data_IF_209268496969
#
_entry.id   IF_209268496969
#
_cell.length_a   1.000
_cell.length_b   1.000
_cell.length_c   1.000
_cell.angle_alpha   90.00
_cell.angle_beta   90.00
_cell.angle_gamma   90.00
#
_symmetry.space_group_name_H-M   'P 1'
#
loop_
_entity.id
_entity.type
_entity.pdbx_description
1 polymer ?
#
# COMPACT_ATOMS: atom_id res chain seq x y z
N UNK A 1 -9.84 5.34 -2.14
CA UNK A 1 -9.46 4.64 -3.47
C UNK A 1 -10.76 4.01 -4.14
N UNK A 2 -10.88 4.18 -5.47
CA UNK A 2 -12.29 3.76 -6.04
C UNK A 2 -12.26 2.24 -6.49
N UNK A 3 -11.43 1.91 -5.99
CA UNK A 3 -11.64 0.23 -6.11
C UNK A 3 -11.34 -0.33 -4.57
N UNK A 4 -11.67 0.00 -3.56
CA UNK A 4 -11.38 -0.09 -2.00
C UNK A 4 -12.46 -0.72 -1.63
N UNK A 5 -12.39 -1.48 -0.99
CA UNK A 5 -14.05 -1.81 -0.07
C UNK A 5 -14.88 -0.74 0.57
N UNK A 6 -16.01 -0.64 0.19
CA UNK A 6 -16.98 0.34 0.83
C UNK A 6 -16.98 0.23 2.12
N UNK A 7 -16.86 1.04 3.16
CA UNK A 7 -17.06 0.89 4.80
C UNK A 7 -18.44 1.07 5.08
N UNK A 8 -18.45 0.25 6.14
CA UNK A 8 -19.93 0.05 6.70
C UNK A 8 -20.82 1.22 7.29
N UNK A 9 -21.93 1.38 7.59
CA UNK A 9 -22.49 2.33 7.95
C UNK A 9 -21.80 2.59 9.56
N UNK A 10 -21.63 1.57 9.87
CA UNK A 10 -20.65 1.50 11.54
C UNK A 10 -19.26 1.84 11.60
N UNK A 11 -18.67 1.37 10.36
CA UNK A 11 -17.03 2.37 10.35
C UNK A 11 -17.62 4.12 10.10
N UNK A 12 -18.39 4.41 8.91
CA UNK A 12 -18.84 5.59 8.54
C UNK A 12 -19.22 6.64 9.97
N UNK A 13 -20.57 5.70 10.62
CA UNK A 13 -20.83 6.51 12.36
C UNK A 13 -19.39 6.80 12.84
N UNK A 14 -18.06 5.56 12.95
CA UNK A 14 -17.61 5.91 14.10
C UNK A 14 -16.64 6.90 13.79
N UNK A 15 -16.74 7.43 12.84
CA UNK A 15 -15.89 8.55 11.70
C UNK A 15 -16.37 10.01 12.07
N UNK A 16 -17.32 10.40 11.92
CA UNK A 16 -18.12 11.52 12.27
C UNK A 16 -19.15 11.61 13.62
N UNK A 17 -19.21 10.50 13.68
CA UNK A 17 -19.73 10.51 15.42
C UNK A 17 -21.76 10.37 15.10
N UNK A 18 -22.48 10.13 16.42
CA UNK A 18 -23.66 9.92 15.81
C UNK A 18 -24.58 10.46 15.01
N UNK A 19 -24.64 12.54 15.70
CA UNK A 19 -25.28 13.19 15.07
C UNK A 19 -24.84 13.65 13.79
N UNK A 20 -23.94 14.21 12.99
CA UNK A 20 -23.51 13.69 11.72
C UNK A 20 -23.90 12.54 10.93
N UNK A 21 -23.57 11.12 11.41
CA UNK A 21 -24.18 10.65 10.84
C UNK A 21 -25.46 10.46 10.23
N UNK A 22 -26.29 10.69 11.44
CA UNK A 22 -28.07 10.79 11.26
C UNK A 22 -28.65 11.47 10.40
N UNK A 23 -27.33 12.51 10.60
CA UNK A 23 -28.53 14.29 9.80
C UNK A 23 -27.58 14.16 8.50
N UNK A 24 -26.67 13.32 7.97
CA UNK A 24 -26.24 12.82 6.42
C UNK A 24 -26.11 11.69 5.70
N UNK A 25 -26.07 10.58 6.37
CA UNK A 25 -26.18 9.02 5.97
C UNK A 25 -28.32 9.33 5.38
N UNK A 26 -27.87 8.26 4.48
CA UNK A 26 -27.15 8.05 3.07
C UNK A 26 -27.09 8.71 2.10
N UNK A 27 -27.81 10.11 1.89
CA UNK A 27 -28.15 10.94 0.99
C UNK A 27 -26.54 11.47 0.60
N UNK A 28 -26.33 12.42 1.53
CA UNK A 28 -25.05 13.21 1.58
C UNK A 28 -23.75 12.56 2.44
N UNK A 29 -24.03 11.39 3.17
CA UNK A 29 -22.72 11.12 3.59
C UNK A 29 -22.45 9.54 2.64
N UNK A 30 -21.88 9.15 1.96
CA UNK A 30 -22.41 7.86 0.93
C UNK A 30 -20.43 7.94 0.90
N UNK A 31 -20.27 5.90 0.35
CA UNK A 31 -19.14 5.58 -0.17
C UNK A 31 -19.49 5.94 -2.11
N UNK A 32 -18.33 6.49 -2.33
CA UNK A 32 -17.82 6.61 -4.28
C UNK A 32 -18.26 4.77 -4.38
N UNK A 33 -18.93 4.95 -5.23
CA UNK A 33 -19.09 3.80 -6.04
C UNK A 33 -18.39 3.67 -7.68
N UNK A 34 -17.57 2.96 -8.25
CA UNK A 34 -17.06 2.66 -9.22
C UNK A 34 -17.78 2.11 -10.32
N UNK A 35 -19.34 1.23 -10.04
CA UNK A 35 -19.58 0.96 -10.50
C UNK A 35 -21.02 1.30 -10.89
N UNK A 36 -21.22 2.31 -10.26
CA UNK A 36 -22.51 3.27 -10.42
C UNK A 36 -22.61 3.90 -11.72
N UNK A 37 -22.97 3.33 -12.68
CA UNK A 37 -22.98 4.27 -13.99
C UNK A 37 -23.13 6.02 -14.35
N UNK A 38 -24.86 5.65 -13.32
CA UNK A 38 -25.48 7.11 -13.44
C UNK A 38 -25.05 8.32 -12.26
N UNK A 39 -24.06 7.54 -11.41
CA UNK A 39 -22.94 8.32 -10.55
C UNK A 39 -22.20 8.69 -11.01
N UNK A 40 -21.53 8.40 -12.49
CA UNK A 40 -20.38 8.46 -13.01
C UNK A 40 -20.60 9.48 -14.18
N UNK A 41 -19.69 10.32 -14.35
CA UNK A 41 -19.20 11.41 -15.56
C UNK A 41 -18.33 11.29 -16.25
N UNK A 42 -17.82 11.44 -17.59
CA UNK A 42 -16.47 11.23 -17.96
C UNK A 42 -15.84 12.61 -18.26
N UNK A 43 -15.21 13.12 -17.71
CA UNK A 43 -14.38 14.36 -17.62
C UNK A 43 -13.73 14.75 -18.87
N UNK A 44 -13.19 13.53 -19.66
CA UNK A 44 -11.96 13.60 -20.89
C UNK A 44 -10.80 12.43 -20.75
N UNK A 45 -10.18 13.26 -21.97
CA UNK A 45 -9.01 11.65 -22.21
C UNK A 45 -7.76 12.74 -21.96
N UNK A 46 -6.50 11.86 -21.87
CA UNK A 46 -5.39 12.65 -22.15
C UNK A 46 -5.05 12.38 -23.55
N UNK A 47 -4.14 12.96 -24.00
CA UNK A 47 -3.36 12.93 -25.58
C UNK A 47 -2.71 11.43 -25.50
N UNK A 48 -2.82 10.43 -24.33
CA UNK A 48 -1.78 9.01 -24.13
C UNK A 48 -3.09 8.54 -24.07
N UNK A 49 -4.36 9.02 -24.24
CA UNK A 49 -5.36 7.69 -24.30
C UNK A 49 -5.54 7.43 -23.05
N UNK A 50 -5.57 8.09 -21.99
CA UNK A 50 -6.03 7.84 -20.52
C UNK A 50 -6.66 8.55 -20.36
N UNK A 51 -8.22 7.60 -19.93
CA UNK A 51 -9.45 7.78 -19.99
C UNK A 51 -10.33 8.85 -18.55
N UNK A 52 -10.54 9.62 -17.95
CA UNK A 52 -10.82 10.66 -16.90
C UNK A 52 -12.42 10.34 -16.89
N UNK A 53 -12.73 9.12 -15.75
CA UNK A 53 -14.32 9.42 -15.76
C UNK A 53 -14.49 9.58 -14.10
N UNK A 54 -14.89 10.24 -13.31
CA UNK A 54 -15.07 10.30 -11.87
C UNK A 54 -17.10 10.20 -11.20
N UNK A 55 -16.66 10.25 -10.07
CA UNK A 55 -17.73 10.87 -9.38
C UNK A 55 -18.47 11.92 -9.80
N UNK A 56 -19.78 11.46 -10.15
CA UNK A 56 -21.02 12.50 -10.81
C UNK A 56 -20.91 14.31 -9.98
N UNK A 57 -21.23 14.23 -8.83
CA UNK A 57 -21.50 15.11 -7.43
C UNK A 57 -20.50 15.51 -7.84
N UNK A 58 -19.20 14.96 -7.04
CA UNK A 58 -18.04 15.96 -7.14
C UNK A 58 -17.82 16.91 -9.05
N UNK A 59 -18.20 16.33 -9.89
CA UNK A 59 -17.91 17.16 -10.85
C UNK A 59 -18.97 17.94 -11.50
N UNK A 60 -19.91 18.02 -10.70
CA UNK A 60 -21.09 19.08 -10.91
C UNK A 60 -21.29 20.15 -9.77
N UNK A 61 -20.33 19.94 -8.22
CA UNK A 61 -19.99 20.55 -7.85
C UNK A 61 -19.43 21.81 -8.03
N UNK A 62 -20.05 22.83 -7.26
CA UNK A 62 -19.22 24.32 -7.15
C UNK A 62 -18.02 24.59 -7.07
N UNK A 63 -17.78 24.12 -6.31
CA UNK A 63 -16.37 23.23 -5.06
C UNK A 63 -16.23 22.11 -4.90
N UNK A 64 -15.19 21.56 -4.91
CA UNK A 64 -14.73 20.22 -4.55
C UNK A 64 -13.60 20.29 -3.69
N UNK A 65 -14.14 20.28 -2.15
CA UNK A 65 -13.17 20.53 -0.92
C UNK A 65 -12.76 19.10 -0.94
N UNK A 66 -11.65 18.73 -1.15
CA UNK A 66 -11.07 16.98 -0.99
C UNK A 66 -9.91 17.20 -0.08
N UNK A 67 -10.45 16.37 0.88
CA UNK A 67 -9.62 16.32 2.31
C UNK A 67 -8.49 15.03 2.86
N UNK A 68 -7.45 15.03 2.64
CA UNK A 68 -6.59 13.38 2.84
C UNK A 68 -5.27 13.58 3.21
N UNK A 69 -4.74 12.39 4.17
CA UNK A 69 -3.62 12.57 4.81
C UNK A 69 -2.61 11.87 3.44
N UNK A 70 -1.87 12.46 3.47
CA UNK A 70 -0.25 12.01 2.96
C UNK A 70 0.35 11.36 3.62
N UNK A 71 0.32 9.98 4.20
CA UNK A 71 1.60 9.03 4.80
C UNK A 71 2.77 8.51 4.10
N UNK A 72 2.92 8.56 2.31
CA UNK A 72 3.87 8.66 2.12
C UNK A 72 4.17 9.45 0.64
N UNK A 73 5.24 9.79 0.15
CA UNK A 73 5.52 10.59 -1.17
C UNK A 73 4.28 9.90 -1.93
N UNK A 74 4.36 9.08 -2.25
CA UNK A 74 3.52 8.74 -3.75
C UNK A 74 1.09 9.04 -2.95
N UNK A 75 1.36 9.29 -2.23
CA UNK A 75 0.17 9.77 -1.89
C UNK A 75 -0.27 11.36 -2.41
N UNK A 76 -1.63 11.47 -2.50
CA UNK A 76 -1.71 13.07 -2.35
C UNK A 76 -1.92 13.64 -3.64
N UNK A 77 -1.72 14.84 -4.04
CA UNK A 77 -2.13 16.03 -5.13
C UNK A 77 -3.05 15.56 -5.84
N UNK A 78 -3.03 15.47 -7.55
CA UNK A 78 -4.24 15.13 -8.59
C UNK A 78 -4.29 13.89 -8.54
N UNK A 79 -3.31 12.88 -7.50
CA UNK A 79 -3.79 11.58 -7.49
C UNK A 79 -4.88 11.25 -6.47
N UNK A 80 -5.29 12.23 -5.44
CA UNK A 80 -6.36 11.83 -4.70
C UNK A 80 -7.78 12.11 -4.99
N UNK A 81 -8.44 12.69 -6.19
CA UNK A 81 -9.39 12.81 -7.11
C UNK A 81 -9.38 11.71 -8.60
N UNK A 82 -7.97 11.80 -9.05
CA UNK A 82 -7.89 10.68 -10.14
C UNK A 82 -8.10 9.34 -9.70
N UNK A 83 -7.80 9.10 -8.58
CA UNK A 83 -7.74 7.64 -7.71
C UNK A 83 -8.52 7.33 -7.05
N UNK A 84 -9.07 8.22 -6.55
CA UNK A 84 -9.94 8.57 -5.20
C UNK A 84 -11.79 8.42 -5.88
N UNK A 85 -12.13 9.03 -6.82
CA UNK A 85 -13.29 9.67 -7.26
C UNK A 85 -13.14 8.62 -8.82
N UNK A 86 -12.52 7.53 -9.14
CA UNK A 86 -12.76 7.85 -10.76
C UNK A 86 -13.50 6.16 -10.97
N UNK A 87 -13.90 5.95 -12.25
CA UNK A 87 -14.39 4.15 -12.03
C UNK A 87 -13.04 3.23 -12.62
N UNK A 88 -13.36 2.35 -12.53
CA UNK A 88 -12.47 1.31 -13.10
C UNK A 88 -11.22 1.14 -14.40
N UNK A 89 -12.21 1.98 -15.26
CA UNK A 89 -11.29 2.19 -16.64
C UNK A 89 -10.18 2.87 -16.78
N UNK A 90 -10.89 4.31 -15.77
CA UNK A 90 -9.87 5.54 -15.37
C UNK A 90 -8.47 4.89 -14.98
N UNK A 91 -8.81 3.85 -13.64
CA UNK A 91 -7.49 3.41 -12.63
C UNK A 91 -6.93 2.28 -13.36
N UNK A 92 -7.86 1.79 -14.16
CA UNK A 92 -6.63 0.81 -15.24
C UNK A 92 -5.82 1.40 -15.90
N UNK A 93 -6.03 2.60 -16.55
CA UNK A 93 -4.97 3.14 -17.54
C UNK A 93 -4.32 3.92 -16.74
N UNK A 94 -3.59 3.82 -15.52
CA UNK A 94 -2.68 4.27 -14.70
C UNK A 94 -2.25 3.32 -13.69
N UNK A 95 -2.73 2.59 -13.21
CA UNK A 95 -2.23 1.35 -12.60
C UNK A 95 -2.23 0.08 -13.19
N UNK A 96 -1.64 -0.02 -13.96
CA UNK A 96 -1.26 -1.13 -15.54
C UNK A 96 0.07 -1.28 -15.18
N UNK A 97 0.51 -2.71 -15.46
CA UNK A 97 2.40 -3.41 -15.06
C UNK A 97 2.77 -2.30 -16.13
N UNK A 98 2.88 -2.16 -17.08
CA UNK A 98 3.87 -1.16 -17.71
C UNK A 98 3.84 0.15 -17.14
N UNK A 99 3.16 1.19 -16.36
CA UNK A 99 3.30 2.36 -15.98
C UNK A 99 4.21 2.14 -14.38
N UNK A 100 3.74 0.90 -14.27
CA UNK A 100 4.79 -0.10 -12.68
C UNK A 100 5.88 -0.54 -12.88
N UNK A 101 5.95 -0.69 -13.95
CA UNK A 101 7.59 -0.94 -14.42
C UNK A 101 8.35 0.00 -14.71
N UNK A 102 7.86 1.06 -15.66
CA UNK A 102 8.25 2.11 -15.70
C UNK A 102 8.87 3.55 -14.82
N UNK A 103 8.08 3.10 -13.43
CA UNK A 103 8.03 3.70 -12.15
C UNK A 103 9.39 3.52 -11.62
N UNK A 104 10.70 4.52 -11.45
CA UNK A 104 11.61 3.94 -11.11
C UNK A 104 11.57 3.46 -9.28
N UNK A 105 11.00 4.67 -8.82
CA UNK A 105 10.59 4.83 -7.41
C UNK A 105 8.78 5.39 -7.35
N UNK A 106 8.09 4.63 -6.24
CA UNK A 106 7.11 5.26 -6.12
C UNK A 106 7.27 6.26 -5.53
N UNK A 107 8.04 6.27 -4.37
CA UNK A 107 8.69 7.41 -3.23
C UNK A 107 9.24 8.40 -3.95
N UNK A 108 9.28 8.62 -5.16
CA UNK A 108 10.15 9.40 -5.93
C UNK A 108 9.39 10.26 -6.81
N UNK A 109 8.21 10.98 -6.74
CA UNK A 109 7.58 11.26 -8.05
C UNK A 109 8.18 12.10 -9.19
N UNK A 110 9.17 12.71 -9.16
CA UNK A 110 10.29 12.98 -10.52
C UNK A 110 10.82 11.63 -11.21
N UNK A 111 10.27 10.22 -10.79
CA UNK A 111 11.04 9.45 -11.14
C UNK A 111 9.86 8.59 -11.58
N UNK A 112 8.84 9.00 -11.22
CA UNK A 112 7.44 7.81 -11.27
C UNK A 112 6.90 7.73 -12.61
N UNK A 113 6.41 7.09 -13.74
CA UNK A 113 5.55 7.44 -13.86
C UNK A 113 3.83 7.54 -13.95
N UNK A 114 3.82 6.79 -12.84
CA UNK A 114 2.66 6.55 -12.25
C UNK A 114 2.20 8.33 -11.77
N UNK A 115 3.42 8.96 -11.58
CA UNK A 115 2.97 10.54 -10.50
C UNK A 115 2.81 11.27 -12.18
N UNK A 116 3.00 10.88 -13.68
CA UNK A 116 3.13 11.36 -14.24
C UNK A 116 1.87 11.52 -14.69
N UNK A 117 1.10 9.82 -14.95
CA UNK A 117 -0.01 9.65 -15.35
C UNK A 117 -1.18 10.32 -14.71
N UNK A 118 -1.12 10.55 -13.26
CA UNK A 118 -1.72 11.60 -12.41
C UNK A 118 -1.56 12.47 -12.33
N UNK A 119 0.00 13.54 -13.04
CA UNK A 119 -0.43 14.59 -13.15
C UNK A 119 -1.38 14.89 -14.38
N UNK A 120 -1.35 13.97 -16.02
CA UNK A 120 -1.87 14.18 -16.64
C UNK A 120 -3.11 14.28 -16.46
N UNK A 121 -3.58 13.58 -15.64
CA UNK A 121 -5.02 13.43 -15.15
C UNK A 121 -5.57 14.79 -14.28
N UNK A 122 -4.57 15.31 -13.95
CA UNK A 122 -4.90 16.29 -12.76
C UNK A 122 -5.41 17.33 -13.80
N UNK A 123 -4.60 17.63 -14.84
CA UNK A 123 -4.73 18.87 -15.94
C UNK A 123 -6.16 18.81 -16.14
N UNK A 124 -6.75 17.45 -16.42
CA UNK A 124 -8.17 17.42 -16.88
C UNK A 124 -9.14 17.56 -15.40
N UNK A 125 -8.90 17.27 -14.33
CA UNK A 125 -9.38 17.86 -13.20
C UNK A 125 -9.34 19.62 -13.22
N UNK A 126 -8.14 19.74 -12.90
CA UNK A 126 -8.25 21.30 -13.21
C UNK A 126 -9.05 22.06 -14.17
N UNK A 127 -9.09 21.45 -15.04
CA UNK A 127 -9.77 22.56 -16.22
C UNK A 127 -11.32 21.86 -15.92
N UNK A 128 -12.12 21.14 -15.49
CA UNK A 128 -13.31 21.05 -15.37
C UNK A 128 -13.46 21.13 -13.57
N UNK A 129 -12.93 21.27 -12.79
CA UNK A 129 -13.24 21.42 -11.46
C UNK A 129 -12.33 22.55 -10.80
N UNK A 130 -13.17 22.93 -9.76
CA UNK A 130 -12.70 23.82 -8.59
C UNK A 130 -12.41 23.75 -7.69
N UNK A 131 -11.03 22.52 -7.52
CA UNK A 131 -10.78 21.85 -6.44
C UNK A 131 -10.27 22.84 -5.38
N UNK A 132 -10.53 22.73 -4.14
CA UNK A 132 -9.76 23.25 -2.99
C UNK A 132 -9.13 21.75 -2.01
N UNK A 133 -7.82 21.78 -2.19
CA UNK A 133 -7.37 20.27 -1.29
C UNK A 133 -7.24 20.98 0.38
N UNK A 134 -6.64 19.93 1.06
CA UNK A 134 -6.67 19.95 2.46
C UNK A 134 -5.87 18.73 2.39
N UNK A 135 -4.33 18.88 2.18
CA UNK A 135 -3.68 17.90 3.20
C UNK A 135 -2.63 17.60 4.14
N UNK A 136 -2.80 16.37 4.70
CA UNK A 136 -2.01 16.68 6.35
C UNK A 136 -0.94 15.86 6.14
N UNK A 137 0.33 15.78 6.57
CA UNK A 137 1.22 14.76 6.73
C UNK A 137 0.86 14.55 8.62
N UNK A 138 1.24 13.43 8.62
CA UNK A 138 1.67 12.48 10.12
C UNK A 138 3.09 12.06 10.13
N UNK A 139 2.99 11.70 11.64
CA UNK A 139 4.33 11.34 11.86
C UNK A 139 4.66 9.81 11.69
N UNK A 140 5.62 8.97 11.74
CA UNK A 140 5.51 7.63 11.50
C UNK A 140 5.68 6.70 12.87
N UNK A 141 5.81 7.68 14.03
CA UNK A 141 5.63 7.10 15.34
C UNK A 141 4.72 6.10 15.75
N UNK A 142 4.98 4.80 15.82
CA UNK A 142 4.03 3.95 15.99
C UNK A 142 4.12 3.69 17.19
N UNK A 143 4.73 4.02 18.13
CA UNK A 143 4.72 4.29 19.99
C UNK A 143 4.94 4.66 20.43
N UNK A 144 3.83 5.01 21.53
CA UNK A 144 3.78 6.23 22.79
C UNK A 144 4.13 5.53 23.87
N UNK A 145 4.80 6.33 24.84
CA UNK A 145 4.48 5.96 26.10
C UNK A 145 5.39 5.13 26.81
N UNK A 146 5.07 3.76 27.27
CA UNK A 146 5.85 3.06 28.06
C UNK A 146 6.43 1.78 26.77
N UNK A 147 5.68 2.14 25.84
CA UNK A 147 6.22 1.72 24.58
C UNK A 147 6.93 2.31 23.59
N UNK A 148 7.67 3.37 24.02
CA UNK A 148 8.21 4.57 23.00
C UNK A 148 9.83 4.05 22.81
N UNK A 149 10.28 2.88 23.87
CA UNK A 149 11.52 2.29 23.70
C UNK A 149 11.82 1.26 22.55
N UNK A 150 10.89 1.02 21.98
CA UNK A 150 10.39 0.09 20.68
C UNK A 150 11.00 0.94 19.33
N UNK A 151 11.08 1.96 19.67
CA UNK A 151 11.74 2.77 18.53
C UNK A 151 12.94 3.66 18.19
N UNK A 152 13.76 2.89 19.31
CA UNK A 152 14.96 2.46 19.69
C UNK A 152 15.88 1.59 18.52
N UNK A 153 17.14 1.92 18.23
CA UNK A 153 17.48 0.76 17.93
C UNK A 153 17.81 -0.02 19.27
N UNK A 154 17.75 -1.54 19.06
CA UNK A 154 17.87 -2.60 19.99
C UNK A 154 19.60 -2.10 20.67
N UNK A 155 20.72 -1.95 20.26
CA UNK A 155 22.06 -1.82 20.65
C UNK A 155 21.91 -0.48 21.54
N UNK A 156 20.75 0.03 21.60
CA UNK A 156 20.69 1.28 22.72
C UNK A 156 19.78 1.02 23.85
N UNK A 157 19.07 0.10 23.69
CA UNK A 157 18.33 -0.83 24.56
C UNK A 157 19.22 -0.38 26.08
N UNK A 158 18.95 0.36 27.20
CA UNK A 158 19.26 0.04 28.54
C UNK A 158 18.91 -1.09 29.17
N UNK A 159 19.54 -1.47 30.06
CA UNK A 159 19.11 -2.59 30.80
C UNK A 159 17.47 -2.96 31.24
N UNK A 160 16.78 -1.80 31.52
CA UNK A 160 15.10 -1.98 31.56
C UNK A 160 14.30 -2.32 30.45
N UNK A 161 15.10 -1.20 29.30
CA UNK A 161 14.29 -1.85 28.00
C UNK A 161 14.27 -3.25 27.68
N UNK A 162 15.53 -3.74 27.66
CA UNK A 162 15.67 -4.87 27.25
C UNK A 162 14.90 -5.79 28.10
N UNK A 163 14.64 -5.95 29.78
CA UNK A 163 14.10 -6.62 30.62
C UNK A 163 12.24 -6.42 30.31
N UNK A 164 11.98 -5.30 29.53
CA UNK A 164 10.76 -4.77 29.14
C UNK A 164 10.29 -5.30 27.61
N UNK A 165 11.37 -5.72 27.13
CA UNK A 165 11.20 -6.12 25.37
C UNK A 165 11.18 -7.57 25.37
N UNK A 166 12.03 -8.80 26.87
CA UNK A 166 11.81 -9.94 27.03
C UNK A 166 10.67 -10.41 27.23
N UNK A 167 10.20 -9.16 28.24
CA UNK A 167 8.90 -9.54 29.14
C UNK A 167 7.95 -9.43 27.97
N UNK A 168 7.94 -8.87 26.86
CA UNK A 168 6.79 -8.61 26.40
C UNK A 168 6.83 -9.70 25.30
N UNK A 169 8.19 -9.91 24.47
CA UNK A 169 7.94 -11.01 23.53
C UNK A 169 7.70 -12.67 24.22
N UNK A 170 8.49 -12.71 25.69
CA UNK A 170 7.52 -14.19 26.71
C UNK A 170 6.21 -13.85 26.49
N UNK A 171 5.55 -12.97 26.91
CA UNK A 171 4.15 -13.06 27.61
C UNK A 171 3.46 -12.99 25.75
N UNK A 172 3.71 -12.22 24.91
CA UNK A 172 2.97 -12.61 23.51
C UNK A 172 3.48 -13.90 22.84
N UNK A 173 4.53 -14.26 23.05
CA UNK A 173 4.87 -15.61 22.54
C UNK A 173 3.75 -16.64 23.45
N UNK A 174 3.43 -16.31 23.98
CA UNK A 174 1.96 -17.60 25.04
C UNK A 174 0.70 -17.58 24.48
N UNK A 175 0.68 -16.13 23.79
CA UNK A 175 -0.71 -16.06 23.42
C UNK A 175 -1.03 -16.50 22.19
N UNK A 176 -2.57 -17.36 21.89
CA UNK A 176 -2.58 -17.60 20.80
C UNK A 176 -2.61 -16.62 19.39
N UNK A 177 -2.35 -17.11 18.44
CA UNK A 177 -2.05 -15.83 16.58
C UNK A 177 -3.39 -14.91 16.87
N UNK A 178 -4.87 -15.33 17.29
CA UNK A 178 -6.04 -15.04 16.77
C UNK A 178 -5.75 -13.81 18.20
N UNK A 179 -5.63 -14.03 19.11
CA UNK A 179 -5.32 -13.51 20.00
C UNK A 179 -4.41 -11.97 20.13
N UNK A 180 -3.66 -12.24 19.80
CA UNK A 180 -2.14 -11.45 19.56
C UNK A 180 -2.86 -10.51 18.49
N UNK A 181 -3.21 -10.52 16.99
CA UNK A 181 -3.80 -10.16 16.23
C UNK A 181 -4.78 -9.04 16.71
N UNK A 182 -5.42 -9.85 17.48
CA UNK A 182 -6.70 -8.63 17.87
C UNK A 182 -6.58 -7.87 18.74
N UNK A 183 -5.16 -7.93 19.23
CA UNK A 183 -4.62 -7.16 20.50
C UNK A 183 -3.97 -5.71 19.36
N UNK A 184 -3.30 -6.35 18.47
CA UNK A 184 -2.54 -5.33 17.71
C UNK A 184 -3.72 -4.22 17.02
N UNK A 185 -4.59 -5.15 16.44
CA UNK A 185 -5.22 -4.52 15.82
C UNK A 185 -6.63 -3.33 16.89
N UNK A 186 -6.58 -4.00 18.15
CA UNK A 186 -7.18 -2.90 19.17
C UNK A 186 -6.59 -1.43 19.40
N UNK A 187 -5.66 -1.83 18.88
CA UNK A 187 -4.26 -0.79 19.88
C UNK A 187 -4.75 0.44 18.99
N UNK A 188 -4.70 2.01 19.46
CA UNK A 188 -5.51 3.16 18.72
C UNK A 188 -3.52 3.28 17.74
N UNK A 189 -3.67 3.99 16.37
CA UNK A 189 -2.88 4.65 16.15
C UNK A 189 -2.49 5.71 16.55
N UNK A 190 -0.70 6.12 17.07
CA UNK A 190 -0.16 7.06 17.60
C UNK A 190 0.53 8.03 16.56
N UNK A 191 -0.30 8.09 15.74
CA UNK A 191 0.01 8.90 14.30
C UNK A 191 -0.10 10.53 15.10
N UNK A 192 1.00 11.51 14.66
CA UNK A 192 0.16 12.80 14.86
C UNK A 192 0.96 13.44 13.56
N UNK A 193 -0.79 15.03 13.45
CA UNK A 193 -0.25 15.10 12.49
C UNK A 193 0.53 16.44 12.39
N UNK A 194 1.44 16.02 11.39
CA UNK A 194 3.11 17.34 11.37
C UNK A 194 2.88 18.23 10.51
N UNK A 195 1.67 18.48 10.17
CA UNK A 195 1.19 19.68 8.78
C UNK A 195 0.16 19.59 8.31
N UNK A 196 -0.49 20.46 7.89
CA UNK A 196 -1.53 20.54 7.31
C UNK A 196 -1.58 21.86 6.15
N UNK A 197 -1.86 21.73 5.04
CA UNK A 197 -1.59 22.89 3.70
C UNK A 197 -2.53 22.97 3.15
N UNK A 198 -3.04 23.66 2.73
CA UNK A 198 -4.73 24.17 2.13
C UNK A 198 -4.76 25.34 1.24
N UNK A 199 -5.83 24.79 0.01
CA UNK A 199 -5.39 25.78 -1.08
C UNK A 199 -5.26 24.84 -2.38
N UNK A 200 -4.89 25.41 -3.41
CA UNK A 200 -4.85 24.58 -4.80
C UNK A 200 -4.24 23.32 -4.76
N UNK A 201 -4.29 22.00 -5.78
CA UNK A 201 -3.81 21.18 -5.33
C UNK A 201 -1.75 20.74 -5.60
N UNK A 202 -1.97 21.68 -6.58
CA UNK A 202 0.13 21.59 -6.67
C UNK A 202 0.57 22.48 -5.93
N UNK A 203 0.30 23.58 -4.92
CA UNK A 203 1.51 24.10 -4.34
C UNK A 203 1.22 23.60 -2.92
N UNK A 204 -0.09 22.69 -2.78
CA UNK A 204 -0.41 22.62 -1.13
C UNK A 204 0.74 20.75 -1.48
N UNK A 205 0.51 19.87 -2.20
CA UNK A 205 0.96 19.15 -2.26
C UNK A 205 2.51 19.14 -2.41
N UNK A 206 3.34 19.90 -3.58
CA UNK A 206 4.72 20.41 -3.00
C UNK A 206 5.15 20.53 -1.66
N UNK A 207 4.04 21.37 -0.70
CA UNK A 207 4.69 21.49 0.63
C UNK A 207 4.37 20.01 1.39
N UNK A 208 3.42 19.47 1.25
CA UNK A 208 3.39 18.31 1.75
C UNK A 208 4.29 17.43 1.63
N UNK A 209 4.71 17.30 0.26
CA UNK A 209 6.42 16.45 -0.29
C UNK A 209 7.27 16.89 0.62
N UNK A 210 7.49 18.44 0.66
CA UNK A 210 9.06 18.94 1.54
C UNK A 210 8.73 18.14 2.55
N UNK A 211 7.50 18.28 3.52
CA UNK A 211 7.59 17.86 4.72
C UNK A 211 7.55 16.57 4.71
N UNK A 212 7.40 15.74 3.62
CA UNK A 212 7.10 13.95 4.08
C UNK A 212 8.90 13.62 3.87
N UNK A 213 9.41 14.66 2.75
CA UNK A 213 11.04 13.98 2.88
C UNK A 213 11.85 14.75 4.23
N UNK A 214 11.51 15.89 5.09
CA UNK A 214 12.30 16.27 5.89
C UNK A 214 12.20 15.44 6.92
N UNK A 215 10.80 14.55 7.00
CA UNK A 215 10.61 13.81 8.42
C UNK A 215 10.76 12.23 7.96
N UNK A 216 11.21 11.44 6.32
CA UNK A 216 11.04 10.70 6.39
C UNK A 216 12.21 9.72 5.49
N UNK A 217 13.22 10.98 4.81
CA UNK A 217 14.35 10.56 4.34
C UNK A 217 15.88 10.68 4.95
N UNK A 218 16.26 9.60 4.75
CA UNK A 218 17.49 8.97 5.08
C UNK A 218 18.42 8.62 4.24
N UNK A 219 19.44 10.19 4.25
CA UNK A 219 20.54 9.63 3.93
C UNK A 219 21.38 8.36 4.05
N UNK A 220 21.52 8.07 3.03
CA UNK A 220 22.25 6.27 2.92
C UNK A 220 23.39 6.34 1.61
N UNK A 221 24.31 6.12 1.95
CA UNK A 221 25.86 5.81 1.04
C UNK A 221 25.65 4.23 0.56
N UNK A 222 25.53 4.12 -1.28
CA UNK A 222 26.01 3.13 -1.16
C UNK A 222 25.13 1.96 -1.12
N UNK A 223 24.80 1.28 -2.18
CA UNK A 223 23.49 0.04 -2.13
C UNK A 223 24.32 -0.97 -1.38
N UNK A 224 23.30 -2.06 -1.22
CA UNK A 224 23.49 -3.40 -0.40
C UNK A 224 23.09 -4.31 -1.66
N UNK A 225 23.56 -5.58 -1.12
CA UNK A 225 23.59 -6.78 -2.22
C UNK A 225 22.72 -7.81 -1.51
N UNK A 226 22.14 -7.62 -0.06
CA UNK A 226 21.28 -8.18 0.59
C UNK A 226 19.79 -7.39 1.30
N UNK A 227 19.06 -7.04 1.06
CA UNK A 227 17.71 -5.64 1.62
C UNK A 227 16.79 -6.98 2.79
N UNK A 228 16.74 -6.53 4.23
CA UNK A 228 16.14 -7.69 5.09
C UNK A 228 14.95 -6.73 5.40
N UNK A 229 13.72 -7.34 5.47
CA UNK A 229 12.01 -5.96 5.75
C UNK A 229 11.24 -6.71 6.36
N UNK A 230 10.87 -6.33 7.81
CA UNK A 230 9.73 -7.38 8.42
C UNK A 230 8.65 -6.60 7.90
N UNK A 231 7.70 -7.29 7.51
CA UNK A 231 6.24 -7.13 7.03
C UNK A 231 5.08 -7.05 8.21
N UNK A 232 4.38 -5.81 8.07
CA UNK A 232 3.71 -5.55 9.45
C UNK A 232 2.28 -6.09 9.57
N UNK A 233 1.74 -6.97 10.34
CA UNK A 233 0.42 -7.67 9.83
C UNK A 233 -0.83 -6.29 9.62
N UNK A 234 -0.44 -5.17 9.23
CA UNK A 234 -1.53 -4.28 9.19
C UNK A 234 -0.91 -3.34 7.73
N UNK A 235 -1.79 -3.07 6.78
CA UNK A 235 -1.77 -2.01 5.61
C UNK A 235 -3.60 -1.52 5.03
N UNK A 236 -2.97 -0.92 4.17
CA UNK A 236 -4.16 0.26 3.94
C UNK A 236 -5.05 -0.64 3.24
N UNK A 237 -4.93 -2.22 3.04
CA UNK A 237 -5.91 -3.24 2.19
C UNK A 237 -6.30 -4.35 3.16
N UNK A 238 -5.90 -4.26 4.56
CA UNK A 238 -6.86 -5.52 5.37
C UNK A 238 -6.73 -5.21 6.54
N UNK A 239 -7.72 -3.49 6.64
CA UNK A 239 -8.49 -3.15 7.70
C UNK A 239 -9.83 -4.21 8.08
N UNK A 240 -9.79 -4.47 9.34
CA UNK A 240 -10.04 -5.34 9.84
C UNK A 240 -10.04 -6.64 8.93
N UNK A 241 -9.15 -7.34 8.44
CA UNK A 241 -9.02 -8.40 7.90
C UNK A 241 -7.98 -8.88 7.85
N UNK A 242 -7.49 -10.25 7.59
CA UNK A 242 -5.99 -10.83 7.61
C UNK A 242 -4.74 -9.99 6.41
N UNK A 243 -4.06 -9.65 6.42
CA UNK A 243 -2.97 -9.36 5.93
C UNK A 243 -2.28 -11.06 4.84
N UNK A 244 -3.29 -11.29 3.58
CA UNK A 244 -3.22 -12.27 2.68
C UNK A 244 -2.04 -12.09 1.88
N UNK A 245 -1.37 -13.55 1.20
CA UNK A 245 -0.13 -13.41 0.75
C UNK A 245 -0.25 -12.64 -0.37
N UNK A 246 -1.20 -12.16 -1.06
CA UNK A 246 -1.56 -11.00 -2.39
C UNK A 246 -0.84 -10.03 -1.73
N UNK A 247 -1.72 -9.28 -0.83
CA UNK A 247 -1.02 -8.27 0.07
C UNK A 247 0.08 -8.47 0.67
N UNK A 248 0.85 -9.28 1.46
CA UNK A 248 2.22 -9.93 1.60
C UNK A 248 3.22 -9.51 0.48
N UNK A 249 3.15 -9.83 -0.84
CA UNK A 249 3.66 -9.39 -1.68
C UNK A 249 3.76 -7.63 -2.57
N UNK A 250 2.95 -7.16 -2.47
CA UNK A 250 2.61 -5.47 -2.54
C UNK A 250 3.25 -4.70 -1.49
N UNK A 251 2.71 -5.20 -0.07
CA UNK A 251 3.65 -4.74 0.75
C UNK A 251 5.58 -4.90 0.87
N UNK A 252 5.96 -6.55 0.70
CA UNK A 252 7.14 -6.49 0.17
C UNK A 252 8.00 -5.47 -0.81
N UNK A 253 7.37 -5.94 -2.32
CA UNK A 253 7.86 -5.84 -3.38
C UNK A 253 7.47 -4.31 -4.03
N UNK A 254 6.24 -4.38 -3.63
CA UNK A 254 5.50 -2.48 -4.22
C UNK A 254 6.27 -1.53 -3.28
N UNK A 255 5.84 -1.76 -2.11
CA UNK A 255 6.19 -0.76 -0.80
C UNK A 255 7.63 -0.72 -0.25
N UNK A 256 7.95 -1.96 0.69
CA UNK A 256 9.06 -2.31 0.96
C UNK A 256 10.40 -2.04 0.25
N UNK A 257 10.41 -2.37 -0.80
CA UNK A 257 11.43 -2.18 -1.73
C UNK A 257 11.77 -1.01 -2.16
N UNK A 258 10.52 0.06 -2.60
CA UNK A 258 10.34 1.30 -3.16
C UNK A 258 10.73 1.93 -2.42
N UNK A 259 10.66 2.17 -0.81
CA UNK A 259 11.26 3.40 0.16
C UNK A 259 12.60 3.32 0.30
N UNK A 260 13.06 4.20 -1.04
CA UNK A 260 13.98 4.83 -1.50
C UNK A 260 14.09 5.81 -2.47
N UNK A 261 14.67 6.83 -3.10
CA UNK A 261 14.61 8.12 -3.78
C UNK A 261 16.56 7.91 -4.51
N UNK A 262 16.48 8.38 -5.57
CA UNK A 262 17.51 8.53 -6.41
C UNK A 262 17.47 7.03 -7.26
N UNK A 263 18.40 6.13 -6.45
CA UNK A 263 18.61 4.84 -7.07
C UNK A 263 18.00 3.90 -5.84
N UNK A 264 17.67 2.67 -6.24
CA UNK A 264 17.49 1.50 -5.32
C UNK A 264 18.48 1.31 -4.51
N UNK A 265 18.04 0.70 -2.91
CA UNK A 265 19.08 0.83 -1.65
C UNK A 265 19.17 -0.69 -1.78
N UNK A 266 18.53 -1.57 -2.68
CA UNK A 266 19.03 -3.09 -3.17
C UNK A 266 19.85 -2.92 -4.41
N UNK A 267 20.80 -3.62 -4.61
CA UNK A 267 21.48 -3.91 -6.21
C UNK A 267 20.74 -4.87 -6.70
N UNK A 268 20.80 -3.89 -8.47
CA UNK A 268 19.90 -4.71 -9.28
C UNK A 268 20.39 -6.39 -9.21
N UNK A 269 19.58 -7.33 -8.96
CA UNK A 269 19.85 -8.67 -8.84
C UNK A 269 20.04 -9.17 -7.41
N UNK A 270 20.02 -8.37 -6.89
CA UNK A 270 20.34 -8.36 -5.02
C UNK A 270 19.05 -9.41 -4.48
N UNK A 271 19.35 -9.93 -2.90
CA UNK A 271 18.62 -10.72 -2.54
C UNK A 271 17.46 -9.92 -1.70
N UNK A 272 15.98 -10.16 -1.39
CA UNK A 272 15.14 -9.30 -0.54
C UNK A 272 14.49 -10.27 0.25
N UNK A 273 14.78 -10.23 1.26
CA UNK A 273 14.32 -11.33 2.72
C UNK A 273 13.82 -10.49 3.25
N UNK A 274 12.20 -11.27 3.11
CA UNK A 274 11.20 -10.49 3.76
C UNK A 274 10.59 -11.46 4.86
N UNK A 275 11.02 -11.29 6.25
CA UNK A 275 10.18 -11.73 7.53
C UNK A 275 8.76 -11.87 7.71
N UNK A 276 8.22 -12.39 7.65
CA UNK A 276 6.92 -12.56 7.42
C UNK A 276 6.54 -13.82 7.91
N UNK A 277 5.28 -14.48 8.53
CA UNK A 277 4.53 -15.07 8.75
C UNK A 277 4.20 -15.98 6.96
N UNK A 278 3.55 -15.61 6.42
CA UNK A 278 2.98 -15.53 5.05
C UNK A 278 1.82 -17.06 5.60
N UNK A 279 0.96 -16.60 6.47
CA UNK A 279 -0.28 -17.15 6.40
C UNK A 279 -1.07 -17.39 5.04
N UNK A 280 -1.61 -18.50 5.13
CA UNK A 280 -2.13 -19.09 3.82
C UNK A 280 -3.88 -18.90 4.28
N UNK A 281 -3.84 -17.47 3.85
CA UNK A 281 -5.45 -17.40 4.65
C UNK A 281 -6.11 -16.11 4.08
N UNK A 282 -7.01 -16.00 3.71
CA UNK A 282 -7.69 -14.64 3.33
C UNK A 282 -9.42 -14.66 3.93
N UNK A 283 -9.74 -13.57 3.93
CA UNK A 283 -11.10 -13.12 4.30
C UNK A 283 -12.03 -12.95 3.18
N UNK A 284 -12.96 -14.18 3.38
CA UNK A 284 -13.86 -14.17 2.37
C UNK A 284 -14.72 -13.35 1.95
N UNK A 285 -15.32 -12.06 2.91
CA UNK A 285 -15.93 -11.31 2.85
C UNK A 285 -15.07 -10.09 2.03
N UNK A 286 -14.17 -9.58 2.82
CA UNK A 286 -13.38 -8.66 1.76
C UNK A 286 -12.52 -8.70 0.74
N UNK A 287 -12.30 -10.38 0.53
CA UNK A 287 -11.12 -10.70 -0.43
C UNK A 287 -11.47 -12.02 -1.51
N UNK A 288 -13.10 -11.46 -1.75
CA UNK A 288 -12.94 -12.87 -2.46
C UNK A 288 -12.33 -13.01 -3.73
N UNK A 289 -12.26 -12.07 -4.63
CA UNK A 289 -11.33 -12.01 -5.56
C UNK A 289 -9.86 -12.43 -5.71
N UNK A 290 -9.07 -12.35 -4.41
CA UNK A 290 -8.39 -12.63 -4.31
C UNK A 290 -8.03 -13.77 -4.36
N UNK A 291 -8.92 -14.87 -3.16
CA UNK A 291 -9.08 -16.42 -3.41
C UNK A 291 -8.82 -16.94 -4.71
N UNK A 292 -9.63 -16.68 -5.75
CA UNK A 292 -9.50 -16.83 -6.79
C UNK A 292 -8.41 -16.37 -7.37
N UNK A 293 -7.94 -15.54 -7.61
CA UNK A 293 -6.35 -14.84 -8.24
C UNK A 293 -5.47 -15.99 -7.49
N UNK A 294 -5.29 -15.85 -6.66
CA UNK A 294 -4.74 -16.90 -6.27
C UNK A 294 -4.09 -18.25 -6.27
N UNK A 295 -5.28 -18.99 -6.31
CA UNK A 295 -5.34 -20.73 -6.08
C UNK A 295 -5.84 -20.03 -7.48
N UNK A 296 -6.37 -19.97 -8.65
CA UNK A 296 -6.54 -20.37 -10.12
C UNK A 296 -5.84 -19.67 -10.94
N UNK A 297 -5.12 -18.20 -10.79
CA UNK A 297 -4.10 -17.96 -11.89
C UNK A 297 -2.65 -17.81 -11.48
N UNK A 298 -1.94 -17.05 -10.27
CA UNK A 298 -0.87 -17.88 -9.94
C UNK A 298 -0.31 -18.94 -10.25
N UNK A 299 -1.13 -19.86 -9.94
CA UNK A 299 -0.63 -21.93 -10.50
C UNK A 299 -0.26 -21.61 -12.35
N UNK A 300 -0.98 -20.85 -12.70
CA UNK A 300 -0.94 -20.54 -14.43
C UNK A 300 0.25 -19.80 -15.13
N UNK A 301 0.18 -18.44 -14.40
CA UNK A 301 1.07 -17.94 -14.76
C UNK A 301 1.34 -16.48 -13.63
N UNK A 302 2.43 -16.22 -12.95
CA UNK A 302 3.19 -14.93 -12.39
C UNK A 302 3.00 -13.63 -13.64
N UNK A 303 3.37 -13.73 -14.97
CA UNK A 303 3.77 -12.67 -15.16
C UNK A 303 2.38 -11.53 -15.39
N UNK A 304 2.41 -10.64 -15.09
CA UNK A 304 1.05 -9.61 -14.76
C UNK A 304 0.66 -8.87 -15.89
N UNK A 305 1.01 -9.05 -17.51
CA UNK A 305 0.95 -8.62 -18.31
C UNK A 305 0.45 -10.02 -19.30
N UNK A 306 0.68 -11.08 -18.84
CA UNK A 306 -0.77 -12.21 -19.26
C UNK A 306 -1.79 -12.22 -18.28
N UNK A 307 -1.39 -11.82 -17.44
CA UNK A 307 -2.50 -12.07 -16.26
C UNK A 307 -3.56 -10.84 -16.46
N UNK A 308 -2.93 -9.93 -16.70
CA UNK A 308 -4.04 -8.80 -17.01
C UNK A 308 -4.66 -8.79 -18.59
N UNK A 309 -4.16 -9.50 -19.53
CA UNK A 309 -4.63 -9.45 -20.83
C UNK A 309 -5.72 -10.38 -20.92
N UNK A 310 -5.55 -11.26 -19.75
CA UNK A 310 -6.46 -12.81 -20.00
C UNK A 310 -7.63 -12.39 -19.48
N UNK A 311 -7.48 -11.85 -17.88
CA UNK A 311 -7.78 -12.02 -16.71
C UNK A 311 -8.60 -10.90 -16.18
N UNK A 312 -8.23 -9.91 -16.75
CA UNK A 312 -8.16 -9.01 -15.38
C UNK A 312 -9.76 -8.16 -15.51
N UNK A 313 -10.06 -7.80 -16.97
CA UNK A 313 -11.69 -7.59 -17.95
C UNK A 313 -12.82 -9.07 -17.12
N UNK A 314 -12.44 -10.10 -17.14
CA UNK A 314 -13.47 -10.91 -16.64
C UNK A 314 -13.59 -11.09 -15.25
N UNK A 315 -12.77 -10.91 -14.04
CA UNK A 315 -13.03 -10.55 -12.63
C UNK A 315 -13.61 -8.98 -12.79
N UNK A 316 -13.30 -8.02 -13.54
CA UNK A 316 -13.67 -6.66 -13.26
C UNK A 316 -15.38 -6.89 -13.65
N UNK A 317 -15.96 -7.52 -14.93
CA UNK A 317 -17.03 -7.72 -14.90
C UNK A 317 -17.72 -8.58 -14.21
N UNK A 318 -17.10 -9.58 -13.74
CA UNK A 318 -17.63 -10.40 -13.05
C UNK A 318 -18.87 -9.71 -11.99
N UNK A 319 -20.79 -10.17 -12.59
CA UNK A 319 -21.54 -10.20 -11.85
C UNK A 319 -21.82 -10.05 -10.28
N UNK A 320 -20.89 -11.56 -9.67
CA UNK A 320 -20.94 -11.47 -8.41
C UNK A 320 -19.63 -10.87 -7.79
N UNK A 321 -18.71 -10.42 -8.31
CA UNK A 321 -17.66 -9.65 -7.60
C UNK A 321 -17.91 -8.15 -7.71
N UNK A 322 -18.98 -7.59 -8.84
CA UNK A 322 -19.45 -6.35 -8.72
C UNK A 322 -20.88 -6.12 -7.69
N UNK A 323 -21.57 -6.99 -7.70
CA UNK A 323 -22.24 -6.75 -6.43
C UNK A 323 -21.61 -7.25 -4.90
N UNK A 324 -20.90 -7.73 -4.67
CA UNK A 324 -19.82 -8.15 -3.42
C UNK A 324 -19.24 -6.58 -3.49
N UNK A 325 -18.77 -5.87 -3.96
CA UNK A 325 -18.16 -4.55 -4.16
C UNK A 325 -19.08 -4.11 -3.79
N UNK A 326 -20.49 -3.51 -4.65
CA UNK A 326 -21.29 -2.69 -4.48
C UNK A 326 -21.73 -2.30 -3.24
N UNK A 327 -22.11 -3.87 -2.54
CA UNK A 327 -23.32 -4.13 -1.46
C UNK A 327 -22.82 -5.33 -0.32
N UNK A 328 -21.88 -5.93 -0.73
CA UNK A 328 -21.10 -6.99 -0.02
C UNK A 328 -19.62 -6.53 1.22
N UNK A 329 -19.25 -5.52 1.15
CA UNK A 329 -18.35 -4.96 1.69
C UNK A 329 -16.90 -5.45 1.43
N UNK A 330 -17.04 -6.32 -0.35
CA UNK A 330 -15.90 -6.82 -0.48
C UNK A 330 -15.10 -5.60 -1.39
N UNK A 331 -13.54 -5.95 -1.67
CA UNK A 331 -13.07 -4.74 -2.55
C UNK A 331 -12.93 -5.70 -4.08
N UNK A 332 -13.30 -4.50 -5.24
CA UNK A 332 -13.70 -4.99 -6.32
C UNK A 332 -12.76 -5.89 -7.01
N UNK A 333 -13.49 -6.47 -7.99
CA UNK A 333 -13.21 -7.81 -8.47
C UNK A 333 -11.77 -7.26 -9.10
N UNK A 334 -11.26 -6.75 -9.49
CA UNK A 334 -10.12 -6.38 -10.35
C UNK A 334 -8.63 -5.87 -8.96
N UNK A 335 -9.15 -5.63 -8.33
CA UNK A 335 -7.94 -4.93 -7.11
C UNK A 335 -6.84 -6.22 -6.93
N UNK A 336 -7.06 -7.29 -6.82
CA UNK A 336 -5.90 -7.97 -6.49
C UNK A 336 -4.71 -8.00 -7.84
N UNK A 337 -5.85 -7.75 -9.42
CA UNK A 337 -4.00 -7.25 -10.34
C UNK A 337 -3.64 -6.62 -10.22
N UNK A 338 -4.18 -5.25 -9.55
CA UNK A 338 -3.57 -4.29 -8.89
C UNK A 338 -2.56 -4.53 -8.05
N UNK A 339 -2.92 -5.13 -6.84
CA UNK A 339 -1.99 -5.54 -5.71
C UNK A 339 -0.76 -6.16 -6.65
N UNK A 340 -0.69 -7.09 -7.18
CA UNK A 340 -0.12 -8.14 -7.67
C UNK A 340 0.68 -7.07 -9.05
N UNK A 341 0.06 -6.31 -9.77
CA UNK A 341 1.01 -4.88 -10.60
C UNK A 341 2.22 -4.62 -9.74
N UNK A 342 1.79 -3.80 -8.87
CA UNK A 342 2.57 -2.84 -7.46
C UNK A 342 3.66 -3.16 -7.21
N UNK A 343 4.05 -5.01 -7.29
CA UNK A 343 5.09 -6.28 -7.46
C UNK A 343 6.03 -5.74 -8.54
N UNK A 344 5.67 -5.16 -9.70
CA UNK A 344 6.33 -5.49 -10.55
C UNK A 344 7.92 -4.90 -10.89
N UNK A 345 7.81 -2.88 -10.28
CA UNK A 345 9.18 -2.97 -9.92
C UNK A 345 10.48 -3.34 -9.70
N UNK A 346 9.79 -4.11 -8.51
CA UNK A 346 10.89 -4.91 -7.23
C UNK A 346 10.84 -6.38 -8.20
N UNK A 347 10.29 -6.77 -8.92
CA UNK A 347 9.81 -8.21 -10.11
C UNK A 347 11.20 -8.12 -10.84
N UNK A 348 11.19 -7.08 -11.08
CA UNK A 348 12.19 -6.80 -12.62
C UNK A 348 13.76 -6.59 -11.85
N UNK A 349 13.76 -5.97 -10.69
CA UNK A 349 15.10 -5.52 -9.79
C UNK A 349 15.68 -6.50 -9.65
N UNK A 350 14.99 -7.27 -7.98
CA UNK A 350 15.05 -7.92 -7.49
C UNK A 350 15.81 -9.13 -8.26
N UNK A 351 16.70 -10.25 -7.38
CA UNK A 351 17.27 -11.32 -8.38
C UNK A 351 16.56 -12.63 -7.71
N UNK A 352 15.84 -12.69 -5.86
CA UNK A 352 15.76 -13.55 -5.49
C UNK A 352 14.80 -12.60 -4.11
N UNK A 353 13.72 -13.37 -3.95
CA UNK A 353 13.09 -13.17 -2.74
C UNK A 353 12.87 -14.44 -1.80
N UNK A 354 13.13 -14.29 -0.23
CA UNK A 354 13.77 -15.40 0.45
C UNK A 354 12.03 -14.65 1.74
N UNK A 355 11.29 -15.56 1.92
CA UNK A 355 10.53 -15.46 3.06
C UNK A 355 11.58 -16.23 4.32
N UNK A 356 11.54 -15.26 5.12
CA UNK A 356 12.11 -15.78 6.55
C UNK A 356 10.66 -16.13 7.33
N UNK A 357 10.55 -17.02 7.81
CA UNK A 357 9.67 -17.50 8.97
C UNK A 357 8.46 -17.62 8.42
N UNK A 358 7.94 -18.40 7.46
CA UNK A 358 7.02 -18.61 6.83
C UNK A 358 6.84 -19.99 7.15
N UNK A 359 4.83 -19.99 7.55
CA UNK A 359 4.40 -20.89 8.53
C UNK A 359 4.38 -22.46 7.32
N UNK A 360 4.24 -22.16 6.32
CA UNK A 360 4.47 -23.24 5.37
C UNK A 360 5.04 -22.86 3.87
N UNK A 361 5.44 -23.69 2.86
CA UNK A 361 6.31 -23.88 1.66
C UNK A 361 4.90 -23.49 0.69
N UNK A 362 4.27 -23.69 0.78
CA UNK A 362 3.09 -23.01 -0.23
C UNK A 362 2.73 -21.55 -0.43
N UNK A 363 2.79 -20.69 0.64
CA UNK A 363 2.61 -19.38 0.00
C UNK A 363 3.66 -18.80 -0.62
N UNK A 364 5.19 -18.79 -0.06
CA UNK A 364 6.09 -18.55 -0.66
C UNK A 364 6.01 -19.05 -2.14
N UNK A 365 6.44 -20.40 -2.54
CA UNK A 365 6.29 -21.52 -3.49
C UNK A 365 5.45 -20.59 -4.73
N UNK A 366 3.92 -20.57 -4.51
CA UNK A 366 2.66 -19.60 -4.71
C UNK A 366 3.54 -17.64 -5.37
N UNK A 367 4.03 -17.15 -4.69
CA UNK A 367 4.96 -16.23 -4.91
C UNK A 367 5.88 -16.06 -5.94
N UNK A 368 6.06 -17.39 -5.97
CA UNK A 368 7.81 -17.06 -6.45
C UNK A 368 8.87 -16.93 -6.17
N UNK A 369 8.93 -17.68 -4.56
CA UNK A 369 9.63 -16.80 -3.53
C UNK A 369 10.35 -18.51 -2.83
N UNK A 370 11.58 -17.95 -2.30
CA UNK A 370 12.01 -19.24 -1.08
C UNK A 370 11.31 -19.31 -0.39
N UNK A 371 11.93 -20.42 1.11
CA UNK A 371 11.13 -20.47 1.68
C UNK A 371 12.85 -20.59 3.00
N UNK A 372 12.57 -19.88 4.04
CA UNK A 372 13.90 -20.08 4.94
C UNK A 372 12.79 -20.28 6.24
N UNK A 373 12.44 -20.84 7.80
CA UNK A 373 12.51 -21.38 8.99
C UNK A 373 12.65 -20.18 9.85
N UNK A 374 13.75 -19.24 9.19
CA UNK A 374 13.87 -18.21 10.07
C UNK A 374 15.07 -17.59 9.44
N UNK A 375 15.86 -16.17 9.89
CA UNK A 375 16.05 -15.19 9.48
C UNK A 375 17.74 -15.42 9.38
N UNK A 376 18.41 -16.06 10.49
CA UNK A 376 19.51 -16.56 10.28
C UNK A 376 19.53 -18.08 9.01
N UNK A 377 18.83 -18.73 8.94
CA UNK A 377 18.68 -19.18 7.72
C UNK A 377 18.56 -18.79 5.98
N UNK A 378 17.66 -17.41 6.52
CA UNK A 378 17.60 -16.75 5.10
C UNK A 378 19.14 -15.88 4.89
N UNK A 379 19.72 -15.52 5.83
CA UNK A 379 20.99 -14.51 5.39
C UNK A 379 21.70 -15.97 5.13
N UNK A 380 22.03 -17.09 5.68
CA UNK A 380 22.64 -17.99 5.04
C UNK A 380 22.20 -18.29 3.49
N UNK A 381 21.09 -18.41 3.46
CA UNK A 381 20.88 -18.88 2.33
C UNK A 381 21.00 -17.71 0.85
N UNK A 382 20.49 -16.28 1.53
CA UNK A 382 21.17 -15.15 0.86
C UNK A 382 22.51 -15.47 0.61
N UNK A 383 23.80 -15.40 1.17
CA UNK A 383 24.55 -15.22 1.09
C UNK A 383 25.64 -16.73 -0.06
N UNK A 384 24.51 -17.45 -0.54
CA UNK A 384 24.92 -18.60 -1.22
C UNK A 384 24.62 -17.64 -2.69
N UNK A 385 23.78 -17.13 -2.70
CA UNK A 385 23.61 -16.06 -4.16
C UNK A 385 24.92 -14.96 -4.20
N UNK A 386 24.90 -14.56 -3.50
CA UNK A 386 25.53 -12.82 -3.56
C UNK A 386 26.76 -12.94 -2.83
N UNK A 387 27.07 -14.23 -2.17
CA UNK A 387 28.70 -14.72 -1.65
C UNK A 387 28.46 -14.34 0.00
N UNK A 388 29.54 -14.77 0.74
CA UNK A 388 30.03 -14.54 2.09
C UNK A 388 30.90 -12.89 2.15
N UNK A 389 30.87 -12.00 1.66
CA UNK A 389 30.94 -10.78 1.90
C UNK A 389 29.96 -10.05 1.46
N UNK A 390 28.68 -10.25 1.35
CA UNK A 390 27.66 -9.50 0.89
C UNK A 390 26.79 -8.50 1.72
N UNK A 391 27.17 -7.32 0.83
CA UNK A 391 26.87 -6.32 2.19
C UNK A 391 24.96 -6.48 2.31
N UNK A 392 24.68 -6.09 3.60
CA UNK A 392 23.23 -5.98 4.03
C UNK A 392 23.00 -5.14 4.78
N UNK A 393 21.72 -4.79 4.62
CA UNK A 393 21.07 -3.51 4.94
C UNK A 393 19.28 -4.24 5.47
N UNK A 394 19.65 -3.65 6.68
CA UNK A 394 18.02 -4.28 7.34
C UNK A 394 17.22 -2.81 7.32
N UNK A 395 16.38 -3.33 7.06
CA UNK A 395 15.14 -2.05 7.18
C UNK A 395 14.63 -2.53 8.91
N UNK A 396 15.35 -1.86 9.85
CA UNK A 396 15.04 -2.46 11.69
C UNK A 396 13.72 -2.50 12.13
N UNK A 397 12.66 -1.37 11.91
CA UNK A 397 11.74 -1.04 11.88
C UNK A 397 11.01 -1.17 10.58
N UNK A 398 9.64 -1.72 10.82
CA UNK A 398 8.57 -1.70 9.84
C UNK A 398 8.15 -0.49 9.37
N UNK A 399 9.06 0.75 9.51
CA UNK A 399 7.93 2.20 9.46
C UNK A 399 8.27 3.14 8.39
N UNK A 400 7.47 3.39 7.98
CA UNK A 400 7.88 4.30 6.58
C UNK A 400 9.36 4.91 7.06
N UNK A 401 10.21 4.99 6.32
CA UNK A 401 11.68 5.81 6.28
C UNK A 401 11.88 5.40 4.45
N UNK A 402 12.54 6.80 4.13
CA UNK A 402 13.07 6.68 2.61
C UNK A 402 14.29 6.43 2.39
N UNK A 403 15.07 5.74 2.07
CA UNK A 403 16.42 5.83 1.65
C UNK A 403 16.74 7.15 0.71
N UNK A 404 17.49 8.12 1.23
CA UNK A 404 17.36 9.10 -0.14
C UNK A 404 19.10 8.61 -0.44
N UNK A 405 19.55 7.59 -1.36
CA UNK A 405 20.46 7.62 -2.25
C UNK A 405 21.38 8.91 -2.72
N UNK A 406 23.06 8.75 -1.83
CA UNK A 406 23.74 9.24 -2.43
C UNK A 406 24.60 8.88 -3.92
#
# INVERSE_FOLDING_TARGET
NSLHRKMTAWEMKRMVGQKIFDEFYPDRYYNHDAEWKEGLIKLGETRHKEPLTINRRAAESDLLIYANINFVPMDGGHKSVAVGLCDYESLRAHHEPQTIRDSDSYMDPARSELSNKCGRLGKIVDEHLNVFHIETSINNRMYKGDMDFLLKNEDDFSAFDRMKFEAMRYTMSKLPRTARRKLLHSMPAQYEMTACYAGKTEPVHEKILEKGFQQYAIPVRGQCDILITGIPDISPYNVYSILNPLLVQVMGLGYHFNFYRNKPLLRKGGVLIIHHPCYDQFDHNHHPSYIEFFNRLLPESRDAFYLREKYEREFANNPSYVEMYRRGNAYHGAHPFFMWYWGENGRQHVGKVIAAGAENAHVPAMLGWERADNLTEAIAMARTYMGSSAEITMLHQPMIGIADME
#
